data_IF_698768641615
#
_entry.id   IF_698768641615
#
_cell.length_a   1.000
_cell.length_b   1.000
_cell.length_c   1.000
_cell.angle_alpha   90.00
_cell.angle_beta   90.00
_cell.angle_gamma   90.00
#
_symmetry.space_group_name_H-M   'P 1'
#
loop_
_entity.id
_entity.type
_entity.pdbx_description
1 polymer ?
#
# COMPACT_ATOMS: atom_id res chain seq x y z
N UNK A 1 6.03 28.91 -21.49
CA UNK A 1 5.14 29.25 -20.57
C UNK A 1 4.55 28.22 -19.73
N UNK A 2 3.76 27.52 -20.66
CA UNK A 2 2.73 26.59 -20.59
C UNK A 2 3.53 25.14 -19.92
N UNK A 3 4.86 24.96 -19.76
CA UNK A 3 6.04 23.51 -19.14
C UNK A 3 5.96 24.46 -18.18
N UNK A 4 6.54 25.53 -17.52
CA UNK A 4 6.77 25.89 -16.27
C UNK A 4 5.26 26.17 -15.15
N UNK A 5 3.90 26.42 -16.14
CA UNK A 5 2.79 26.59 -15.12
C UNK A 5 2.57 25.03 -14.72
N UNK A 6 2.79 23.63 -16.09
CA UNK A 6 2.53 22.40 -15.39
C UNK A 6 3.34 21.56 -14.06
N UNK A 7 4.88 22.32 -14.33
CA UNK A 7 5.71 22.23 -13.33
C UNK A 7 5.15 22.94 -11.90
N UNK A 8 4.60 23.86 -11.97
CA UNK A 8 4.33 24.68 -10.40
C UNK A 8 3.07 23.69 -9.96
N UNK A 9 1.98 23.40 -10.77
CA UNK A 9 0.61 23.12 -10.46
C UNK A 9 1.42 21.71 -10.16
N UNK A 10 1.77 20.60 -10.76
CA UNK A 10 2.44 19.53 -9.84
C UNK A 10 3.05 19.61 -8.81
N UNK A 11 4.14 20.28 -8.72
CA UNK A 11 4.66 20.56 -7.51
C UNK A 11 3.93 21.35 -6.34
N UNK A 12 2.78 21.94 -6.64
CA UNK A 12 1.73 22.15 -5.30
C UNK A 12 0.91 20.83 -5.45
N UNK A 13 0.51 19.85 -6.29
CA UNK A 13 0.01 18.48 -6.40
C UNK A 13 0.90 17.91 -5.51
N UNK A 14 1.99 17.89 -5.56
CA UNK A 14 2.76 17.20 -4.52
C UNK A 14 3.09 17.20 -2.62
N UNK A 15 2.67 18.99 -2.62
CA UNK A 15 2.40 19.40 -1.75
C UNK A 15 1.10 19.29 -1.38
N UNK A 16 0.51 19.03 -1.88
CA UNK A 16 -1.10 18.82 -1.37
C UNK A 16 -1.30 17.42 -0.78
N UNK A 17 -0.56 16.51 -1.56
CA UNK A 17 -0.50 14.87 -1.31
C UNK A 17 0.26 15.44 0.28
N UNK A 18 1.12 15.25 0.03
CA UNK A 18 1.75 15.36 1.33
C UNK A 18 1.22 15.79 2.62
N UNK A 19 0.84 17.35 2.80
CA UNK A 19 -0.31 18.22 3.83
C UNK A 19 -1.58 17.00 3.87
N UNK A 20 -2.39 16.67 2.91
CA UNK A 20 -3.22 15.81 3.20
C UNK A 20 -2.78 14.10 3.74
N UNK A 21 -1.53 13.90 3.28
CA UNK A 21 -1.24 12.77 4.66
C UNK A 21 -0.67 13.33 5.99
N UNK A 22 -0.21 14.14 6.06
CA UNK A 22 0.09 14.40 7.68
C UNK A 22 -0.69 14.80 7.87
N UNK A 23 -1.67 15.42 7.43
CA UNK A 23 -3.28 16.38 7.93
C UNK A 23 -4.08 14.91 8.38
N UNK A 24 -4.28 13.95 7.76
CA UNK A 24 -4.64 12.60 8.37
C UNK A 24 -4.24 12.64 9.88
N UNK A 25 -3.21 12.07 10.03
CA UNK A 25 -2.25 11.67 11.28
C UNK A 25 -2.14 12.78 12.67
N UNK A 26 -1.96 14.41 11.88
CA UNK A 26 -2.23 15.50 12.91
C UNK A 26 -3.40 15.58 13.55
N UNK A 27 -4.73 15.51 12.99
CA UNK A 27 -5.93 15.71 13.08
C UNK A 27 -6.37 14.77 14.10
N UNK A 28 -6.56 13.06 14.16
CA UNK A 28 -6.68 12.62 15.09
C UNK A 28 -5.80 12.72 16.36
N UNK A 29 -4.54 12.74 15.86
CA UNK A 29 -3.20 12.87 17.21
C UNK A 29 -3.57 14.16 18.28
N UNK A 30 -4.10 15.37 17.17
CA UNK A 30 -4.46 16.64 18.69
C UNK A 30 -5.29 16.59 18.70
N UNK A 31 -6.79 15.37 18.38
CA UNK A 31 -7.82 15.35 19.27
C UNK A 31 -7.35 14.26 20.59
N UNK A 32 -6.34 13.60 20.41
CA UNK A 32 -5.67 12.30 21.21
C UNK A 32 -4.92 13.64 22.50
N UNK A 33 -3.76 14.11 22.04
CA UNK A 33 -2.91 14.75 22.68
C UNK A 33 -4.53 16.42 23.70
N UNK A 34 -4.71 16.03 23.12
CA UNK A 34 -5.65 17.53 24.03
C UNK A 34 -6.86 16.87 24.83
N UNK A 35 -7.79 15.73 24.27
CA UNK A 35 -8.35 14.94 24.84
C UNK A 35 -7.84 14.09 26.24
N UNK A 36 -7.20 13.28 25.70
CA UNK A 36 -6.10 11.97 26.62
C UNK A 36 -5.31 12.70 27.53
N UNK A 37 -4.19 13.41 27.03
CA UNK A 37 -3.17 13.87 27.72
C UNK A 37 -3.42 15.41 28.60
N UNK A 38 -4.34 15.97 27.77
CA UNK A 38 -4.59 17.47 28.57
C UNK A 38 -3.70 18.30 28.89
N UNK A 39 -3.26 18.76 30.27
CA UNK A 39 -2.18 19.81 30.22
C UNK A 39 -1.00 18.79 30.36
N UNK A 40 -1.02 18.05 30.99
CA UNK A 40 0.27 17.08 30.92
C UNK A 40 0.88 17.04 29.23
N UNK A 41 0.24 16.97 27.95
CA UNK A 41 0.67 16.83 26.91
C UNK A 41 2.14 17.63 26.35
N UNK A 42 2.92 16.96 26.13
CA UNK A 42 4.18 17.37 25.39
C UNK A 42 3.95 17.83 23.80
N UNK A 43 3.51 19.02 23.48
CA UNK A 43 2.73 19.20 22.26
C UNK A 43 4.31 19.60 21.37
N UNK A 44 5.81 19.25 21.89
CA UNK A 44 6.83 19.10 21.05
C UNK A 44 6.90 18.18 20.26
N UNK A 45 6.10 16.68 21.00
CA UNK A 45 6.25 15.27 20.53
C UNK A 45 4.89 15.44 19.09
N UNK A 46 4.21 16.17 19.19
CA UNK A 46 3.18 16.03 18.48
C UNK A 46 3.72 15.77 16.85
N UNK A 47 4.60 16.70 16.32
CA UNK A 47 4.99 16.79 14.81
C UNK A 47 5.95 15.69 14.71
N UNK A 48 6.95 15.41 15.53
CA UNK A 48 7.76 14.39 15.47
C UNK A 48 7.05 12.71 15.42
N UNK A 49 5.89 12.94 16.09
CA UNK A 49 5.00 11.48 16.21
C UNK A 49 4.18 11.43 14.83
N UNK A 50 3.99 12.08 14.48
CA UNK A 50 2.91 12.49 12.78
C UNK A 50 4.18 12.28 11.91
N UNK A 51 4.94 13.01 11.65
CA UNK A 51 6.11 12.87 10.95
C UNK A 51 6.95 11.46 10.60
N UNK A 52 7.26 10.82 11.71
CA UNK A 52 7.85 9.70 12.20
C UNK A 52 6.37 8.29 11.24
N UNK A 53 5.54 8.85 11.93
CA UNK A 53 3.94 7.78 11.28
C UNK A 53 4.00 8.26 9.85
N UNK A 54 4.23 8.99 9.27
CA UNK A 54 3.76 9.44 8.08
C UNK A 54 4.66 8.40 7.09
N UNK A 55 6.11 8.33 7.43
CA UNK A 55 7.09 8.05 7.39
C UNK A 55 7.21 6.63 7.37
N UNK A 56 6.61 5.92 8.58
CA UNK A 56 5.85 4.67 8.65
C UNK A 56 5.42 3.96 7.31
N UNK A 57 4.00 5.10 7.11
CA UNK A 57 2.87 4.66 6.16
C UNK A 57 3.63 4.31 4.49
N UNK A 58 4.80 5.04 4.64
CA UNK A 58 5.67 4.82 2.92
C UNK A 58 6.07 3.94 2.81
N UNK A 59 6.40 2.76 3.86
CA UNK A 59 6.94 1.08 4.36
C UNK A 59 8.41 1.28 4.47
N UNK A 60 9.09 2.93 5.28
CA UNK A 60 10.08 3.02 5.91
C UNK A 60 9.81 2.05 6.72
N UNK A 61 10.78 1.26 7.61
CA UNK A 61 11.27 0.67 9.21
C UNK A 61 11.22 1.66 10.36
N UNK A 62 10.39 1.38 11.39
CA UNK A 62 10.42 2.15 12.38
C UNK A 62 11.52 1.20 13.61
N UNK A 63 12.30 1.88 13.82
CA UNK A 63 13.36 1.32 15.35
C UNK A 63 12.66 2.14 16.34
N UNK A 64 12.06 1.10 17.16
CA UNK A 64 11.65 1.28 19.11
C UNK A 64 12.39 1.42 19.75
N UNK A 65 12.68 2.19 20.46
CA UNK A 65 13.73 1.72 21.84
C UNK A 65 12.40 2.11 22.89
N UNK A 66 12.97 1.39 23.64
CA UNK A 66 11.54 1.40 24.69
C UNK A 66 13.01 2.01 26.25
N UNK A 67 13.08 3.10 26.99
CA UNK A 67 13.41 3.64 27.53
C UNK A 67 14.01 2.92 29.07
N UNK A 68 15.25 2.85 29.24
CA UNK A 68 15.56 1.64 30.52
C UNK A 68 14.76 1.50 31.81
N UNK A 69 14.58 2.89 32.24
CA UNK A 69 13.42 2.95 33.37
C UNK A 69 12.10 2.30 33.32
N UNK A 70 11.31 2.48 31.98
CA UNK A 70 10.51 1.64 31.28
C UNK A 70 10.52 -0.17 31.37
N UNK A 71 11.55 -0.33 30.84
CA UNK A 71 11.90 -1.65 30.56
C UNK A 71 12.23 -2.09 32.30
N UNK A 72 13.45 -1.95 33.26
CA UNK A 72 12.91 -2.26 34.71
C UNK A 72 11.50 -2.20 34.70
N UNK A 73 10.92 -0.96 35.37
CA UNK A 73 9.52 -1.21 35.68
C UNK A 73 8.93 -2.25 35.13
N UNK A 74 8.57 -2.13 33.76
CA UNK A 74 7.44 -3.56 33.37
C UNK A 74 8.44 -4.97 33.17
N UNK A 75 9.49 -5.12 33.60
CA UNK A 75 10.29 -6.47 33.50
C UNK A 75 10.32 -7.11 32.64
N UNK A 76 10.80 -5.98 31.06
CA UNK A 76 10.78 -6.60 29.66
C UNK A 76 12.33 -6.89 30.05
N UNK A 77 12.89 -7.89 29.32
CA UNK A 77 14.33 -8.28 28.90
C UNK A 77 14.99 -7.23 27.94
N UNK A 78 16.18 -6.55 28.82
CA UNK A 78 16.86 -5.73 27.92
C UNK A 78 16.88 -6.20 26.49
N UNK A 79 16.95 -7.28 25.59
CA UNK A 79 16.79 -7.62 24.85
C UNK A 79 15.74 -7.21 23.74
N UNK A 80 14.81 -7.19 23.92
CA UNK A 80 13.39 -7.14 24.07
C UNK A 80 13.51 -5.30 24.10
N UNK A 81 13.90 -4.76 24.55
CA UNK A 81 13.90 -3.11 24.57
C UNK A 81 14.26 -2.27 23.37
N UNK A 82 14.86 -3.14 21.98
CA UNK A 82 14.88 -2.80 20.84
C UNK A 82 14.18 -3.49 19.86
N UNK A 83 13.31 -3.14 19.19
CA UNK A 83 12.64 -3.93 17.99
C UNK A 83 12.42 -2.80 16.84
N UNK A 84 11.95 -3.82 15.34
CA UNK A 84 11.68 -2.97 14.59
C UNK A 84 10.45 -3.22 14.05
N UNK A 85 9.31 -2.20 14.11
CA UNK A 85 8.53 -2.56 13.73
C UNK A 85 8.29 -2.25 12.12
N UNK A 86 8.54 -3.25 10.93
CA UNK A 86 8.17 -3.13 9.66
C UNK A 86 6.33 -3.20 9.08
N UNK A 87 5.47 -3.66 9.93
CA UNK A 87 4.29 -3.81 9.08
C UNK A 87 3.53 -2.36 8.76
N UNK A 88 3.38 -2.20 7.98
CA UNK A 88 3.60 -0.76 7.56
C UNK A 88 1.64 -0.52 6.88
N UNK A 89 1.41 0.80 7.27
CA UNK A 89 -0.34 0.86 7.04
C UNK A 89 -0.23 1.55 5.50
N UNK A 90 -0.61 0.19 4.50
CA UNK A 90 -0.66 0.73 3.59
C UNK A 90 -1.23 2.20 2.53
N UNK A 91 -2.53 2.03 3.85
CA UNK A 91 -3.34 3.34 2.76
C UNK A 91 -2.40 4.97 2.61
N UNK A 92 -1.74 5.12 3.31
CA UNK A 92 -0.43 6.09 3.24
C UNK A 92 -0.03 6.08 1.60
N UNK A 93 0.93 4.82 1.55
CA UNK A 93 1.16 4.36 0.37
C UNK A 93 0.21 4.47 -0.75
N UNK A 94 -0.60 3.60 -0.82
CA UNK A 94 -1.57 3.54 -1.77
C UNK A 94 -2.43 5.27 -2.49
N UNK A 95 -3.00 6.03 -0.88
CA UNK A 95 -3.19 7.65 -1.54
C UNK A 95 -2.33 8.30 -2.34
N UNK A 96 -0.83 8.20 -1.39
CA UNK A 96 0.04 9.04 -2.49
C UNK A 96 0.21 8.64 -3.97
N UNK A 97 0.55 7.40 -3.82
CA UNK A 97 0.87 6.24 -5.55
C UNK A 97 -0.58 6.97 -6.49
N UNK A 98 -1.88 6.69 -6.31
CA UNK A 98 -2.99 7.19 -6.76
C UNK A 98 -3.42 9.16 -6.74
N UNK A 99 -2.82 9.89 -5.72
CA UNK A 99 -3.07 10.95 -5.96
C UNK A 99 -1.51 11.66 -6.93
N UNK A 100 -0.60 10.62 -6.76
CA UNK A 100 0.15 11.38 -8.35
C UNK A 100 0.03 10.93 -9.38
N UNK A 101 -0.56 9.38 -9.38
CA UNK A 101 -0.87 9.18 -10.76
C UNK A 101 -1.89 10.18 -11.20
N UNK A 102 -3.33 10.47 -10.37
CA UNK A 102 -3.83 11.57 -10.98
C UNK A 102 -3.07 13.05 -11.45
N UNK A 103 -2.33 13.25 -10.68
CA UNK A 103 -1.32 14.39 -10.84
C UNK A 103 -0.78 14.32 -12.19
N UNK A 104 0.36 13.38 -12.46
CA UNK A 104 0.79 13.01 -13.59
C UNK A 104 0.15 12.55 -14.68
N UNK A 105 -1.53 12.37 -14.67
CA UNK A 105 -2.55 12.34 -15.65
C UNK A 105 -2.69 13.49 -16.36
N UNK A 106 -2.98 14.50 -15.31
CA UNK A 106 -2.94 16.01 -15.50
C UNK A 106 -2.05 16.52 -16.45
N UNK A 107 -0.69 15.95 -15.75
CA UNK A 107 0.61 17.25 -16.39
C UNK A 107 1.03 16.38 -18.01
N UNK A 108 0.22 15.00 -18.07
CA UNK A 108 -0.07 14.39 -19.54
C UNK A 108 -0.87 15.06 -20.31
N UNK A 109 -1.94 15.18 -20.01
CA UNK A 109 -3.01 15.95 -20.41
C UNK A 109 -2.65 17.54 -21.21
N UNK A 110 -1.67 18.01 -20.26
CA UNK A 110 -1.16 19.32 -20.44
C UNK A 110 0.31 19.94 -21.59
N UNK A 111 0.44 18.20 -22.06
CA UNK A 111 1.86 17.89 -22.99
C UNK A 111 2.65 18.23 -22.46
N UNK A 112 3.10 18.59 -21.15
CA UNK A 112 4.30 18.55 -20.80
C UNK A 112 4.78 17.95 -19.00
N UNK A 113 4.33 16.23 -19.44
CA UNK A 113 4.31 15.19 -18.48
C UNK A 113 5.48 15.23 -17.70
N UNK A 114 6.64 14.97 -18.64
CA UNK A 114 8.42 14.94 -17.95
C UNK A 114 8.18 16.38 -16.52
N UNK A 115 7.93 17.65 -17.39
CA UNK A 115 8.53 18.26 -16.30
C UNK A 115 7.67 18.25 -15.06
N UNK A 116 6.06 17.88 -15.39
CA UNK A 116 5.48 17.27 -13.95
C UNK A 116 5.20 16.39 -13.03
N UNK A 117 6.13 15.33 -13.68
CA UNK A 117 7.04 14.19 -13.09
C UNK A 117 7.61 14.59 -12.70
N UNK A 118 8.56 15.49 -13.34
CA UNK A 118 10.12 15.76 -12.13
C UNK A 118 9.79 16.76 -11.57
N UNK A 119 8.90 17.98 -11.91
CA UNK A 119 8.60 18.71 -10.60
C UNK A 119 7.82 18.35 -9.54
N UNK A 120 6.95 17.32 -9.68
CA UNK A 120 6.38 17.24 -8.42
C UNK A 120 7.07 15.91 -7.89
N UNK A 121 7.58 15.51 -8.18
CA UNK A 121 8.60 13.93 -7.25
C UNK A 121 10.15 14.63 -6.89
N UNK A 122 10.66 16.14 -7.19
CA UNK A 122 11.39 16.76 -6.69
C UNK A 122 10.20 17.61 -5.60
N UNK A 123 9.43 18.12 -5.70
CA UNK A 123 8.70 18.60 -4.49
C UNK A 123 8.30 17.91 -3.80
N UNK A 124 7.92 16.48 -3.91
CA UNK A 124 7.79 15.72 -2.80
C UNK A 124 8.71 15.13 -2.15
N UNK A 125 9.82 15.08 -2.59
CA UNK A 125 11.03 14.61 -2.26
C UNK A 125 11.87 15.32 -1.36
N UNK A 126 11.34 16.82 -1.62
CA UNK A 126 12.71 18.16 -0.57
C UNK A 126 11.18 17.88 0.64
N UNK A 127 10.01 17.39 0.70
CA UNK A 127 8.56 17.99 1.41
C UNK A 127 9.64 16.36 2.66
N UNK A 128 9.78 15.20 2.09
CA UNK A 128 9.81 14.46 2.34
C UNK A 128 11.07 14.34 3.22
N UNK A 129 12.10 14.89 2.72
CA UNK A 129 13.85 15.70 3.55
C UNK A 129 13.46 16.52 4.23
N UNK A 130 12.39 17.75 4.62
CA UNK A 130 11.61 18.39 5.74
C UNK A 130 11.33 17.72 6.90
N UNK A 131 10.66 17.06 6.24
CA UNK A 131 9.58 15.78 6.77
C UNK A 131 10.95 15.15 8.18
N UNK A 132 11.78 14.09 7.98
CA UNK A 132 12.80 13.62 7.88
C UNK A 132 13.83 14.53 8.80
N UNK A 133 14.12 15.71 8.60
CA UNK A 133 14.67 16.40 8.79
C UNK A 133 14.32 17.44 10.38
N UNK A 134 13.14 17.30 10.40
CA UNK A 134 12.41 17.79 11.62
C UNK A 134 11.51 17.27 12.01
N UNK A 135 10.95 16.08 12.41
CA UNK A 135 10.30 15.22 13.16
C UNK A 135 10.73 14.49 13.57
N UNK A 136 12.18 14.58 13.73
CA UNK A 136 13.19 13.35 15.04
C UNK A 136 12.28 12.93 16.60
N UNK A 137 12.48 11.65 16.91
CA UNK A 137 12.24 10.93 17.91
C UNK A 137 13.14 9.93 18.51
N UNK A 138 12.97 10.09 19.94
CA UNK A 138 14.42 9.27 20.56
C UNK A 138 13.81 7.71 20.94
N UNK A 139 12.52 7.79 20.70
CA UNK A 139 11.57 6.31 21.07
C UNK A 139 11.40 5.42 19.54
N UNK A 140 11.43 6.26 18.28
CA UNK A 140 10.84 5.65 17.57
C UNK A 140 11.84 6.10 16.08
N UNK A 141 13.07 5.65 15.88
CA UNK A 141 13.64 6.44 14.64
C UNK A 141 13.07 5.58 13.70
N UNK A 142 13.97 6.45 12.49
CA UNK A 142 13.52 5.79 11.12
C UNK A 142 15.40 5.96 10.26
N UNK A 143 15.69 5.33 9.43
CA UNK A 143 16.50 5.61 8.62
C UNK A 143 16.25 6.92 7.92
N UNK A 144 16.80 7.81 7.92
CA UNK A 144 17.03 9.01 7.47
C UNK A 144 16.88 8.73 5.81
N UNK A 145 18.15 8.26 5.47
CA UNK A 145 17.47 8.11 3.74
C UNK A 145 16.26 7.17 3.24
N UNK A 146 16.04 5.97 3.89
CA UNK A 146 15.05 5.52 3.85
C UNK A 146 13.61 6.49 3.94
N UNK A 147 13.35 7.28 4.71
CA UNK A 147 12.49 8.48 5.09
C UNK A 147 12.22 9.57 4.18
N UNK A 148 13.32 9.36 3.09
CA UNK A 148 13.47 10.90 1.72
C UNK A 148 13.09 9.54 0.83
N UNK A 149 13.89 8.59 0.13
CA UNK A 149 13.95 7.56 -0.55
C UNK A 149 12.77 7.07 -1.23
N UNK A 150 11.74 6.43 0.10
CA UNK A 150 10.73 5.57 0.05
C UNK A 150 9.32 6.68 -0.44
N UNK A 151 8.97 7.45 0.81
CA UNK A 151 8.01 8.15 0.04
C UNK A 151 8.18 8.79 -1.11
N UNK A 152 9.27 9.35 -1.64
CA UNK A 152 9.39 10.00 -3.27
C UNK A 152 9.06 8.57 -4.43
N UNK A 153 10.14 7.71 -4.14
CA UNK A 153 9.61 6.55 -5.17
C UNK A 153 8.43 6.15 -5.21
N UNK A 154 7.60 6.74 -4.40
CA UNK A 154 5.68 5.57 -4.19
C UNK A 154 5.19 7.18 -4.98
N UNK A 155 5.58 8.09 -4.94
CA UNK A 155 5.42 9.52 -5.36
C UNK A 155 5.89 9.13 -7.31
N UNK A 156 6.34 8.72 -7.52
CA UNK A 156 7.42 9.01 -8.52
C UNK A 156 6.84 7.86 -9.15
N UNK A 157 6.67 6.79 -8.99
CA UNK A 157 5.86 5.17 -9.84
C UNK A 157 4.48 5.59 -10.00
N UNK A 158 3.72 6.72 -9.26
CA UNK A 158 2.36 7.22 -9.03
C UNK A 158 2.41 8.05 -10.33
N UNK A 159 2.95 9.03 -10.43
CA UNK A 159 2.89 10.19 -11.35
C UNK A 159 3.77 9.43 -12.60
N UNK A 160 4.19 8.82 -12.92
CA UNK A 160 4.72 7.97 -14.23
C UNK A 160 3.64 7.07 -14.55
N UNK A 161 3.09 6.56 -13.88
CA UNK A 161 2.21 5.43 -14.49
C UNK A 161 1.25 6.07 -14.84
N UNK A 162 0.64 7.62 -14.23
CA UNK A 162 -0.31 8.00 -14.51
C UNK A 162 -0.04 8.95 -15.61
N UNK A 163 1.16 9.58 -16.10
CA UNK A 163 1.69 9.98 -17.45
C UNK A 163 1.64 9.29 -18.48
N UNK A 164 2.54 7.90 -18.02
CA UNK A 164 2.77 6.93 -18.94
C UNK A 164 1.46 6.29 -19.53
N UNK A 165 0.33 6.23 -18.84
CA UNK A 165 -0.56 5.51 -19.17
C UNK A 165 -1.36 6.33 -20.10
N UNK A 166 -1.71 7.95 -19.64
CA UNK A 166 -2.19 8.48 -20.85
C UNK A 166 -1.98 8.60 -22.03
N UNK A 167 -0.77 8.61 -22.01
CA UNK A 167 0.39 9.41 -23.60
C UNK A 167 0.47 7.96 -23.99
N UNK A 168 0.50 6.68 -23.54
CA UNK A 168 0.15 5.42 -24.33
C UNK A 168 -0.83 5.68 -25.28
N UNK A 169 -2.18 5.92 -24.48
CA UNK A 169 -3.38 5.60 -24.94
C UNK A 169 -3.91 6.94 -26.40
N UNK A 170 -3.36 8.21 -25.70
CA UNK A 170 -3.82 8.90 -26.41
C UNK A 170 -3.18 9.51 -27.45
N UNK A 171 -1.38 9.81 -27.33
CA UNK A 171 -0.30 10.16 -28.10
C UNK A 171 0.18 11.53 -27.73
N UNK A 172 1.06 11.69 -27.52
CA UNK A 172 1.49 12.50 -27.40
C UNK A 172 2.89 13.99 -28.45
N UNK A 173 3.08 12.74 -29.57
CA UNK A 173 3.98 12.58 -30.51
C UNK A 173 5.35 12.55 -30.14
N UNK A 174 5.87 12.36 -29.10
CA UNK A 174 6.94 11.81 -27.91
C UNK A 174 7.55 10.65 -28.21
N UNK A 175 8.61 10.60 -26.96
CA UNK A 175 9.24 8.66 -27.06
C UNK A 175 8.32 7.95 -27.29
N UNK A 176 7.05 8.03 -26.04
CA UNK A 176 6.33 6.98 -25.62
C UNK A 176 5.02 6.48 -27.28
N UNK A 177 5.32 7.68 -27.70
CA UNK A 177 4.61 6.76 -29.14
C UNK A 177 5.15 6.28 -30.10
N UNK A 178 6.71 6.72 -30.43
CA UNK A 178 7.49 6.00 -30.63
C UNK A 178 7.91 4.77 -30.64
N UNK A 179 7.78 4.36 -28.83
CA UNK A 179 7.99 3.12 -28.47
C UNK A 179 6.40 2.36 -28.88
N UNK A 180 5.02 2.52 -28.72
CA UNK A 180 3.79 2.25 -28.93
C UNK A 180 4.10 1.87 -30.49
N UNK A 181 4.42 2.90 -31.69
CA UNK A 181 4.39 2.85 -33.22
C UNK A 181 5.25 1.18 -33.20
N UNK A 182 6.38 1.23 -32.28
CA UNK A 182 7.66 0.37 -32.76
C UNK A 182 6.65 -0.95 -31.82
N UNK A 183 5.79 -1.34 -30.80
CA UNK A 183 5.13 -2.52 -29.73
C UNK A 183 4.41 -2.68 -31.58
N UNK A 184 3.34 -1.82 -32.28
CA UNK A 184 2.23 -1.91 -33.10
C UNK A 184 2.70 -2.82 -33.97
N UNK A 185 4.58 -2.30 -34.99
CA UNK A 185 5.06 -2.64 -36.08
C UNK A 185 5.05 -4.23 -35.54
N UNK A 186 4.98 -4.85 -34.41
CA UNK A 186 5.16 -6.43 -34.43
C UNK A 186 4.14 -7.45 -34.65
N UNK A 187 3.59 -6.77 -35.08
CA UNK A 187 2.02 -7.65 -36.09
C UNK A 187 1.25 -8.04 -34.86
N UNK A 188 1.12 -9.85 -35.21
CA UNK A 188 0.04 -10.31 -33.67
C UNK A 188 0.43 -9.91 -32.74
N UNK A 189 2.02 -9.74 -32.19
CA UNK A 189 2.67 -9.57 -31.06
C UNK A 189 2.02 -8.06 -30.48
N UNK A 190 1.77 -7.10 -31.23
CA UNK A 190 1.67 -5.47 -30.86
C UNK A 190 0.43 -5.67 -29.80
N UNK A 191 -0.23 -6.27 -29.66
CA UNK A 191 -1.30 -6.14 -28.67
C UNK A 191 -1.10 -6.78 -27.46
N UNK A 192 -0.11 -7.15 -27.14
CA UNK A 192 0.14 -8.30 -25.81
C UNK A 192 0.48 -7.80 -24.65
N UNK A 193 1.55 -6.71 -25.05
CA UNK A 193 1.64 -5.69 -23.70
C UNK A 193 0.60 -4.63 -23.29
N UNK A 194 -0.33 -4.45 -24.04
CA UNK A 194 -1.49 -3.70 -23.43
C UNK A 194 -2.49 -4.83 -22.86
N UNK A 195 -2.75 -5.98 -23.21
CA UNK A 195 -3.48 -7.13 -23.48
C UNK A 195 -2.82 -7.54 -21.98
N UNK A 196 -2.08 -7.69 -21.41
CA UNK A 196 -1.28 -8.38 -20.15
C UNK A 196 -1.61 -7.09 -18.98
N UNK A 197 -1.11 -5.86 -19.43
CA UNK A 197 -1.47 -4.55 -18.29
C UNK A 197 -3.05 -4.94 -18.16
N UNK A 198 -3.83 -4.43 -19.30
CA UNK A 198 -5.03 -4.71 -18.96
C UNK A 198 -5.88 -6.23 -18.06
N UNK A 199 -5.07 -7.09 -17.86
CA UNK A 199 -5.35 -8.27 -17.68
C UNK A 199 -4.99 -8.50 -16.33
N UNK A 200 -3.92 -8.37 -15.98
CA UNK A 200 -3.25 -7.93 -14.51
C UNK A 200 -3.97 -6.68 -13.68
N UNK A 201 -4.82 -5.44 -14.26
CA UNK A 201 -5.36 -4.96 -13.60
C UNK A 201 -6.96 -5.42 -13.07
N UNK A 202 -7.08 -6.52 -14.22
CA UNK A 202 -8.59 -7.18 -13.78
C UNK A 202 -8.71 -8.18 -12.71
N UNK A 203 -7.59 -9.01 -12.77
CA UNK A 203 -6.76 -9.73 -11.74
C UNK A 203 -6.95 -8.68 -10.35
N UNK A 204 -5.90 -7.44 -10.11
CA UNK A 204 -5.89 -6.89 -8.90
C UNK A 204 -7.23 -6.59 -8.36
N UNK A 205 -8.03 -6.02 -9.38
CA UNK A 205 -9.50 -5.67 -9.48
C UNK A 205 -9.94 -6.95 -8.13
N UNK A 206 -10.16 -7.63 -9.33
CA UNK A 206 -10.83 -9.43 -8.76
C UNK A 206 -10.27 -9.86 -7.22
N UNK A 207 -9.01 -9.76 -7.29
CA UNK A 207 -8.51 -10.43 -6.03
C UNK A 207 -8.45 -9.35 -4.95
N UNK A 208 -8.88 -7.86 -4.67
CA UNK A 208 -8.82 -6.75 -3.83
C UNK A 208 -10.59 -6.97 -3.62
N UNK A 209 -11.40 -7.17 -4.42
CA UNK A 209 -12.78 -7.52 -4.65
C UNK A 209 -12.55 -8.53 -3.09
N UNK A 210 -12.72 -9.94 -3.39
CA UNK A 210 -12.53 -11.09 -2.81
C UNK A 210 -11.84 -10.97 -1.36
N UNK A 211 -10.75 -10.16 -1.62
CA UNK A 211 -10.12 -10.00 -0.30
C UNK A 211 -10.86 -9.17 0.65
N UNK A 212 -11.50 -8.43 0.01
CA UNK A 212 -12.48 -7.53 1.15
C UNK A 212 -13.83 -7.80 1.67
N UNK A 213 -14.41 -8.93 0.72
CA UNK A 213 -15.12 -9.60 1.07
C UNK A 213 -14.87 -10.43 1.95
N UNK A 214 -13.52 -11.33 1.86
CA UNK A 214 -13.07 -11.98 3.01
C UNK A 214 -13.16 -11.68 4.23
N UNK A 215 -12.42 -10.33 3.90
CA UNK A 215 -12.52 -8.98 5.13
C UNK A 215 -13.49 -9.06 6.02
N UNK A 216 -14.42 -8.72 5.24
CA UNK A 216 -16.10 -8.34 5.61
C UNK A 216 -16.59 -9.50 6.26
N UNK A 217 -16.42 -10.99 5.81
CA UNK A 217 -16.99 -12.02 6.46
C UNK A 217 -16.15 -12.26 7.87
N UNK A 218 -14.72 -12.40 8.14
CA UNK A 218 -14.25 -12.02 9.00
C UNK A 218 -14.79 -11.11 10.20
N UNK A 219 -14.83 -10.18 9.54
CA UNK A 219 -15.46 -9.45 10.20
C UNK A 219 -16.73 -9.47 10.97
N UNK A 220 -18.07 -10.04 10.28
CA UNK A 220 -19.07 -10.55 10.60
C UNK A 220 -19.24 -11.78 11.81
N UNK A 221 -17.98 -12.29 11.93
CA UNK A 221 -17.88 -13.60 12.34
C UNK A 221 -16.89 -13.53 13.81
N UNK A 222 -15.86 -12.31 13.63
CA UNK A 222 -14.88 -12.41 14.91
C UNK A 222 -15.09 -10.98 15.04
N UNK A 223 -16.02 -10.23 14.95
CA UNK A 223 -16.35 -8.83 15.42
C UNK A 223 -16.48 -8.93 17.33
N UNK A 224 -16.62 -9.92 17.32
CA UNK A 224 -16.96 -10.03 19.13
C UNK A 224 -15.49 -10.08 19.71
N UNK A 225 -14.25 -10.81 19.32
CA UNK A 225 -13.04 -11.04 19.70
C UNK A 225 -12.38 -9.49 19.23
N UNK A 226 -12.70 -8.61 18.50
CA UNK A 226 -12.26 -7.52 18.61
C UNK A 226 -12.97 -6.20 19.26
N UNK A 227 -14.06 -6.75 19.73
CA UNK A 227 -14.74 -6.01 21.15
C UNK A 227 -14.38 -6.64 22.24
N UNK A 228 -13.95 -7.83 22.52
CA UNK A 228 -13.34 -8.07 23.09
C UNK A 228 -11.87 -7.40 23.59
N UNK A 229 -10.83 -7.28 22.70
CA UNK A 229 -9.78 -6.62 22.93
C UNK A 229 -9.82 -5.17 22.86
N UNK A 230 -11.20 -4.17 22.39
CA UNK A 230 -11.37 -3.25 22.94
C UNK A 230 -11.58 -3.09 24.65
N UNK A 231 -12.66 -3.86 24.62
CA UNK A 231 -12.39 -3.91 26.24
C UNK A 231 -11.40 -4.16 27.53
N UNK A 232 -10.65 -5.25 26.77
CA UNK A 232 -9.42 -5.52 28.10
C UNK A 232 -8.68 -4.67 27.96
N UNK A 233 -8.28 -3.90 26.71
CA UNK A 233 -7.44 -2.87 26.47
C UNK A 233 -8.16 -1.15 27.14
N UNK A 234 -9.23 -1.75 27.88
CA UNK A 234 -10.21 -0.55 28.26
C UNK A 234 -10.21 1.05 27.86
N UNK A 235 -10.52 1.12 26.65
CA UNK A 235 -10.04 2.19 25.66
C UNK A 235 -11.66 3.17 26.08
N UNK A 236 -11.23 4.54 26.44
CA UNK A 236 -12.42 5.36 26.23
C UNK A 236 -13.30 5.49 25.00
N UNK A 237 -13.31 6.23 24.73
CA UNK A 237 -14.36 7.14 23.53
C UNK A 237 -13.72 7.39 22.47
N UNK A 238 -12.73 8.36 22.88
CA UNK A 238 -11.77 8.73 22.45
C UNK A 238 -10.44 8.11 21.39
N UNK A 239 -10.15 7.42 22.72
CA UNK A 239 -9.18 5.75 21.90
C UNK A 239 -9.69 4.75 21.21
N UNK A 240 -10.74 4.83 21.81
CA UNK A 240 -11.66 3.42 20.34
C UNK A 240 -11.99 4.39 19.29
N UNK A 241 -12.25 5.80 19.15
CA UNK A 241 -12.29 6.23 17.90
C UNK A 241 -10.79 6.74 17.31
N UNK A 242 -9.84 6.88 17.62
CA UNK A 242 -8.47 6.93 17.04
C UNK A 242 -8.02 5.57 16.65
N UNK A 243 -7.88 4.47 17.45
CA UNK A 243 -7.79 2.99 17.06
C UNK A 243 -8.44 2.78 15.68
N UNK A 244 -9.46 2.82 15.82
CA UNK A 244 -10.79 2.47 14.78
C UNK A 244 -10.15 2.86 13.36
N UNK A 245 -10.16 4.66 13.51
CA UNK A 245 -9.21 5.66 12.24
C UNK A 245 -7.90 4.67 11.86
N UNK A 246 -7.19 4.26 13.38
CA UNK A 246 -5.79 3.43 12.75
C UNK A 246 -6.29 1.97 11.98
N UNK A 247 -6.98 1.50 12.27
CA UNK A 247 -7.47 0.13 11.86
C UNK A 247 -7.97 0.35 10.22
N UNK A 248 -8.65 1.59 9.78
CA UNK A 248 -8.68 1.75 8.36
C UNK A 248 -7.98 2.09 7.89
N UNK A 249 -6.57 2.59 8.38
CA UNK A 249 -5.23 3.06 7.07
C UNK A 249 -4.71 2.00 7.21
N UNK A 250 -4.47 0.64 8.06
CA UNK A 250 -4.12 -0.71 7.88
C UNK A 250 -5.56 -1.38 7.05
N UNK A 251 -6.36 -1.33 6.34
CA UNK A 251 -7.23 -2.14 5.48
C UNK A 251 -6.67 -2.26 4.23
N UNK A 252 -5.57 -1.84 3.87
CA UNK A 252 -4.93 -2.09 2.40
C UNK A 252 -4.13 -3.27 2.53
N UNK A 253 -3.29 -3.50 4.32
CA UNK A 253 -2.47 -4.27 4.29
C UNK A 253 -3.43 -5.81 5.03
N UNK A 254 -4.32 -5.63 5.24
CA UNK A 254 -5.39 -6.51 5.64
C UNK A 254 -5.60 -7.22 4.52
N UNK A 255 -6.53 -6.66 3.19
CA UNK A 255 -6.55 -7.09 2.06
C UNK A 255 -5.39 -7.76 1.37
N UNK A 256 -4.42 -7.26 1.50
CA UNK A 256 -2.91 -8.25 0.66
C UNK A 256 -2.86 -9.32 1.61
N UNK A 257 -3.08 -9.31 3.15
CA UNK A 257 -3.06 -10.91 4.00
C UNK A 257 -4.37 -11.45 3.74
N UNK A 258 -5.59 -10.86 3.56
CA UNK A 258 -6.30 -11.85 2.93
C UNK A 258 -6.34 -12.31 1.33
N UNK A 259 -5.22 -11.63 0.50
CA UNK A 259 -5.12 -11.99 -0.89
C UNK A 259 -3.97 -13.26 -0.54
N UNK A 260 -3.21 -12.96 0.51
CA UNK A 260 -1.94 -13.71 0.50
C UNK A 260 -3.10 -15.80 1.41
N UNK A 261 -3.67 -15.39 1.92
CA UNK A 261 -4.25 -16.48 2.63
C UNK A 261 -5.29 -17.48 1.75
N UNK A 262 -5.85 -16.57 1.01
CA UNK A 262 -7.14 -16.90 0.13
C UNK A 262 -5.84 -17.75 -1.25
N UNK A 263 -4.79 -17.36 -1.27
CA UNK A 263 -4.09 -18.13 -2.60
C UNK A 263 -3.64 -19.28 -2.00
N UNK A 264 -2.91 -19.27 -0.68
CA UNK A 264 -2.43 -20.41 0.15
C UNK A 264 -1.51 -20.10 1.05
N UNK A 265 -0.35 -19.68 0.27
CA UNK A 265 0.88 -19.34 1.13
C UNK A 265 0.59 -18.35 2.78
N UNK A 266 -0.22 -17.52 2.79
CA UNK A 266 -0.55 -17.07 4.18
C UNK A 266 0.10 -15.48 4.03
N UNK A 267 0.18 -14.82 5.44
CA UNK A 267 0.55 -14.08 5.59
C UNK A 267 1.49 -14.18 6.91
N UNK A 268 2.71 -12.96 7.24
CA UNK A 268 3.56 -13.07 8.28
C UNK A 268 3.07 -11.98 9.19
N UNK A 269 3.11 -12.58 10.71
CA UNK A 269 2.86 -11.29 11.66
C UNK A 269 4.02 -10.81 12.82
N UNK A 270 5.60 -11.25 12.06
CA UNK A 270 6.90 -11.26 12.46
C UNK A 270 7.08 -12.44 12.68
N UNK A 271 8.59 -12.23 12.62
CA UNK A 271 9.64 -13.46 12.60
C UNK A 271 8.84 -14.96 13.31
N UNK A 272 9.04 -15.80 12.30
CA UNK A 272 8.51 -17.24 12.81
C UNK A 272 7.14 -17.58 13.07
N UNK A 273 6.35 -16.43 12.27
CA UNK A 273 4.90 -16.67 12.31
C UNK A 273 4.03 -17.07 11.09
N UNK A 274 3.46 -17.69 10.93
CA UNK A 274 2.36 -17.79 9.47
C UNK A 274 1.14 -18.22 9.88
N UNK A 275 0.18 -17.58 9.08
CA UNK A 275 -1.05 -17.47 9.19
C UNK A 275 -1.50 -17.82 7.53
N UNK A 276 -2.06 -19.59 7.76
CA UNK A 276 -2.34 -19.77 6.22
C UNK A 276 -3.52 -20.91 6.25
N UNK A 277 -4.29 -21.10 5.28
CA UNK A 277 -5.42 -22.00 5.37
C UNK A 277 -5.24 -23.43 5.78
N UNK A 278 -3.55 -23.97 5.59
CA UNK A 278 -3.26 -25.02 5.70
C UNK A 278 -3.09 -25.28 7.46
N UNK A 279 -2.59 -24.34 8.17
CA UNK A 279 -2.15 -23.97 9.51
C UNK A 279 -1.96 -22.68 9.96
N UNK A 280 -1.97 -22.11 10.95
CA UNK A 280 -1.67 -21.23 11.78
C UNK A 280 -1.06 -21.41 12.98
N UNK A 281 0.32 -20.66 12.97
CA UNK A 281 1.19 -20.75 14.03
C UNK A 281 1.80 -19.34 14.27
N UNK A 282 0.77 -19.04 15.70
CA UNK A 282 1.59 -17.23 15.97
C UNK A 282 1.98 -17.41 16.97
N UNK A 283 3.06 -16.32 17.45
CA UNK A 283 3.81 -16.09 18.61
C UNK A 283 2.62 -15.26 19.66
N UNK A 284 3.56 -14.35 20.25
CA UNK A 284 2.82 -13.52 21.08
C UNK A 284 2.29 -12.36 20.28
N UNK A 285 0.65 -12.55 19.99
CA UNK A 285 -0.29 -11.61 19.26
C UNK A 285 0.23 -9.96 20.03
N UNK A 286 0.16 -9.10 19.84
CA UNK A 286 -0.19 -7.97 20.34
C UNK A 286 -1.54 -7.54 20.66
N UNK A 287 -2.20 -6.78 21.80
CA UNK A 287 -3.63 -7.37 22.11
C UNK A 287 -4.59 -5.65 21.41
N UNK A 288 -3.97 -5.46 19.84
CA UNK A 288 -4.05 -5.09 18.79
C UNK A 288 -5.68 -5.37 18.23
N UNK A 289 -6.79 -4.72 18.98
CA UNK A 289 -7.68 -5.06 18.12
C UNK A 289 -8.45 -5.92 17.05
N UNK A 290 -7.87 -5.05 15.81
CA UNK A 290 -7.71 -5.56 15.04
C UNK A 290 -7.49 -7.10 14.73
N UNK A 291 -6.52 -7.33 15.47
CA UNK A 291 -5.35 -8.76 15.45
C UNK A 291 -6.67 -10.00 15.88
N UNK A 292 -8.12 -9.32 16.64
CA UNK A 292 -9.34 -10.50 16.43
C UNK A 292 -9.82 -11.06 15.55
N UNK A 293 -9.54 -9.98 14.12
CA UNK A 293 -9.94 -10.77 12.86
C UNK A 293 -8.71 -12.09 12.20
N UNK A 294 -7.83 -12.05 12.89
CA UNK A 294 -6.90 -13.40 12.73
C UNK A 294 -7.65 -15.01 12.70
N UNK A 295 -7.71 -15.81 11.70
CA UNK A 295 -8.16 -16.95 12.17
C UNK A 295 -7.56 -17.86 13.08
N UNK A 296 -7.59 -18.38 14.06
CA UNK A 296 -7.03 -19.01 15.21
C UNK A 296 -7.06 -21.13 14.47
N UNK A 297 -8.38 -21.06 13.88
CA UNK A 297 -8.42 -22.30 13.58
C UNK A 297 -8.14 -22.63 12.11
N UNK A 298 -7.40 -23.96 11.64
CA UNK A 298 -6.98 -24.15 10.37
C UNK A 298 -7.64 -25.75 10.17
N UNK A 299 -7.83 -26.01 8.65
CA UNK A 299 -8.30 -27.39 8.85
C UNK A 299 -8.14 -27.37 6.95
N UNK A 300 -7.27 -28.36 6.49
CA UNK A 300 -7.01 -29.05 5.00
C UNK A 300 -8.30 -28.19 4.06
N UNK A 301 -9.31 -28.58 4.55
CA UNK A 301 -10.36 -28.34 3.78
C UNK A 301 -10.53 -26.90 3.42
N UNK A 302 -10.18 -25.81 4.14
CA UNK A 302 -10.00 -24.47 4.12
C UNK A 302 -8.88 -24.33 2.67
N UNK A 303 -7.88 -25.15 2.18
CA UNK A 303 -7.64 -24.55 1.07
C UNK A 303 -8.43 -24.74 -0.10
N UNK A 304 -9.61 -24.91 -0.53
CA UNK A 304 -10.47 -25.19 -0.96
C UNK A 304 -10.46 -23.60 -1.91
N UNK A 305 -10.58 -22.60 -0.65
CA UNK A 305 -10.77 -20.95 -1.12
C UNK A 305 -9.53 -20.93 -2.19
N UNK A 306 -8.49 -21.45 -2.84
CA UNK A 306 -7.58 -21.65 -4.06
C UNK A 306 -8.43 -21.57 -5.11
N UNK A 307 -9.30 -21.85 -4.86
CA UNK A 307 -10.24 -21.84 -6.21
C UNK A 307 -10.98 -20.48 -6.95
N UNK A 308 -10.53 -19.54 -5.38
CA UNK A 308 -10.99 -18.10 -6.23
C UNK A 308 -9.82 -17.45 -7.11
N UNK A 309 -8.71 -17.28 -6.25
CA UNK A 309 -7.60 -16.72 -7.17
C UNK A 309 -7.69 -17.42 -8.55
N UNK A 310 -7.64 -18.74 -8.71
CA UNK A 310 -7.74 -18.92 -9.93
C UNK A 310 -9.37 -18.82 -10.77
N UNK A 311 -10.72 -18.80 -10.27
CA UNK A 311 -11.84 -17.83 -11.03
C UNK A 311 -11.55 -16.71 -11.54
N UNK A 312 -10.73 -15.93 -10.51
CA UNK A 312 -10.54 -14.14 -10.63
C UNK A 312 -9.24 -14.54 -11.87
N UNK A 313 -8.37 -15.26 -12.30
CA UNK A 313 -7.45 -15.34 -13.10
C UNK A 313 -8.06 -15.77 -14.56
N UNK A 314 -8.86 -17.62 -14.34
CA UNK A 314 -10.37 -17.39 -15.58
C UNK A 314 -10.91 -16.33 -15.89
N UNK A 315 -11.58 -15.58 -15.73
CA UNK A 315 -12.31 -14.48 -15.50
C UNK A 315 -11.40 -13.19 -16.23
N UNK A 316 -10.27 -13.01 -15.94
CA UNK A 316 -9.17 -12.06 -16.59
C UNK A 316 -8.95 -12.13 -17.92
N UNK A 317 -8.64 -13.94 -17.75
CA UNK A 317 -8.68 -14.54 -18.89
C UNK A 317 -9.46 -14.35 -20.27
N UNK A 318 -10.81 -14.96 -19.70
CA UNK A 318 -11.72 -14.43 -20.39
C UNK A 318 -12.31 -12.94 -21.32
N UNK A 319 -11.91 -12.55 -20.26
CA UNK A 319 -12.44 -10.74 -20.49
C UNK A 319 -11.31 -10.72 -22.06
N UNK A 320 -9.78 -10.85 -21.40
CA UNK A 320 -9.14 -10.41 -22.74
C UNK A 320 -9.38 -11.22 -23.82
N UNK A 321 -9.38 -12.39 -23.51
CA UNK A 321 -10.09 -13.44 -24.64
C UNK A 321 -11.17 -12.78 -25.29
N UNK A 322 -12.17 -12.50 -24.97
CA UNK A 322 -13.06 -12.31 -25.63
C UNK A 322 -13.25 -10.83 -26.31
N UNK A 323 -11.90 -9.53 -25.78
CA UNK A 323 -11.60 -8.55 -26.36
C UNK A 323 -10.99 -9.10 -27.62
N UNK A 324 -10.07 -10.19 -27.94
CA UNK A 324 -9.24 -10.08 -29.16
C UNK A 324 -10.02 -10.98 -29.97
N UNK A 325 -11.09 -11.94 -30.04
CA UNK A 325 -12.26 -12.04 -30.67
C UNK A 325 -13.25 -11.14 -31.35
N UNK A 326 -13.40 -9.91 -30.98
CA UNK A 326 -14.22 -9.22 -30.75
C UNK A 326 -13.52 -7.82 -32.17
N UNK A 327 -12.38 -8.10 -31.61
CA UNK A 327 -11.43 -6.71 -32.23
C UNK A 327 -10.38 -7.67 -33.49
N UNK A 328 -10.57 -8.54 -33.20
CA UNK A 328 -10.07 -9.24 -34.78
C UNK A 328 -8.43 -9.77 -34.69
N UNK A 329 -7.93 -9.61 -33.80
CA UNK A 329 -6.35 -9.38 -33.60
C UNK A 329 -5.97 -11.00 -32.91
N UNK A 330 -4.91 -11.14 -32.93
CA UNK A 330 -3.84 -12.53 -32.24
C UNK A 330 -4.42 -13.97 -32.26
N UNK A 331 -4.56 -14.26 -33.51
CA UNK A 331 -5.26 -15.44 -33.73
C UNK A 331 -4.57 -17.06 -33.10
N UNK A 332 -2.91 -16.49 -33.23
CA UNK A 332 -2.15 -17.51 -32.77
C UNK A 332 -2.21 -17.73 -31.91
N UNK A 333 -2.15 -18.87 -31.06
CA UNK A 333 -1.93 -19.64 -29.83
C UNK A 333 -0.49 -19.02 -29.57
N UNK A 334 0.65 -18.55 -29.73
CA UNK A 334 2.02 -17.95 -29.46
C UNK A 334 2.04 -16.76 -28.57
N UNK A 335 1.52 -15.79 -29.14
CA UNK A 335 0.76 -14.52 -28.36
C UNK A 335 -0.30 -14.41 -27.51
N UNK A 336 -1.42 -15.54 -27.35
CA UNK A 336 -2.63 -15.73 -26.78
C UNK A 336 -1.52 -16.17 -25.28
N UNK A 337 -0.93 -17.26 -25.51
CA UNK A 337 -0.20 -18.16 -24.33
C UNK A 337 0.76 -17.21 -23.26
N UNK A 338 1.59 -16.38 -24.70
CA UNK A 338 2.10 -14.75 -24.01
C UNK A 338 1.85 -14.10 -22.88
N UNK A 339 0.06 -13.49 -23.30
CA UNK A 339 -0.80 -12.52 -22.49
C UNK A 339 -0.79 -13.92 -21.49
N UNK A 340 -1.22 -14.64 -21.11
CA UNK A 340 -1.59 -15.70 -20.49
C UNK A 340 -0.42 -15.62 -19.36
N UNK A 341 0.97 -16.07 -20.17
CA UNK A 341 2.51 -16.26 -19.32
C UNK A 341 2.03 -14.50 -18.14
N UNK A 342 1.64 -12.99 -19.51
CA UNK A 342 2.56 -12.16 -18.73
C UNK A 342 1.50 -11.34 -17.74
N UNK A 343 -0.21 -12.19 -17.53
CA UNK A 343 -0.92 -11.51 -16.89
C UNK A 343 -0.32 -12.65 -15.34
N UNK A 344 -0.33 -13.72 -15.34
CA UNK A 344 -0.05 -14.48 -14.25
C UNK A 344 1.57 -14.12 -13.72
N UNK A 345 2.69 -13.61 -14.50
CA UNK A 345 3.96 -12.62 -13.84
C UNK A 345 4.12 -12.00 -13.48
N UNK A 346 2.61 -10.82 -13.71
CA UNK A 346 2.82 -9.29 -13.87
C UNK A 346 2.10 -9.25 -11.96
N UNK A 347 0.93 -9.94 -12.08
CA UNK A 347 0.01 -10.34 -11.05
C UNK A 347 0.99 -10.96 -10.05
N UNK A 348 1.82 -11.69 -9.88
CA UNK A 348 2.38 -12.30 -8.79
C UNK A 348 3.55 -11.24 -8.42
N UNK A 349 4.07 -10.65 -9.57
CA UNK A 349 4.98 -9.78 -8.96
C UNK A 349 4.33 -8.28 -7.86
N UNK A 350 3.27 -8.39 -8.66
CA UNK A 350 2.28 -7.04 -7.82
C UNK A 350 1.71 -7.58 -6.48
N UNK A 351 1.72 -8.53 -6.61
CA UNK A 351 1.07 -9.39 -5.12
C UNK A 351 2.16 -9.47 -4.36
N UNK A 352 3.25 -9.95 -5.28
CA UNK A 352 5.02 -10.21 -4.14
C UNK A 352 5.52 -9.09 -3.53
N UNK A 353 5.30 -7.77 -4.02
CA UNK A 353 5.69 -5.89 -3.96
C UNK A 353 4.50 -5.88 -3.08
N UNK A 354 3.19 -5.80 -2.80
CA UNK A 354 2.58 -6.17 -1.72
C UNK A 354 2.38 -6.59 -0.97
N UNK A 355 2.87 -8.08 -0.60
CA UNK A 355 2.82 -8.82 0.53
C UNK A 355 4.19 -8.56 1.13
N UNK A 356 5.39 -7.90 0.56
CA UNK A 356 6.69 -7.51 1.13
C UNK A 356 6.52 -6.53 2.00
N UNK A 357 5.71 -5.66 1.21
CA UNK A 357 5.30 -4.12 1.86
C UNK A 357 4.18 -4.35 3.18
N UNK A 358 3.48 -5.60 3.28
CA UNK A 358 2.35 -5.70 3.96
C UNK A 358 2.91 -7.22 4.99
N UNK A 359 4.49 -7.09 4.94
CA UNK A 359 4.70 -8.40 6.46
C UNK A 359 5.47 -7.66 7.43
N UNK A 360 4.97 -8.47 8.46
CA UNK A 360 6.31 -7.90 9.71
C UNK A 360 7.07 -8.62 9.84
N UNK A 361 8.46 -8.19 10.31
CA UNK A 361 9.64 -8.53 10.59
C UNK A 361 9.39 -8.89 12.02
#
# INVERSE_FOLDING_TARGET
MQRLLVAILAAVDAAIAAAVGLVVLLAPLTLLWTLALGATADWGALWPAAGTLWQFGHGVPLEIFIPDDVVVAVGISPDAARFTLSLTPLAFLLFTLLFAARSGTRAARSGAWLWGVVSGSLAFALIAAAVAGTARTDVATVPFWLAIVLPAAVYVIGALCGAVRYVWREGDGGFIDRLHDRVDSWGDWGVVPAEVVRGTAAVAVGLTGVAALAVSVMVLLRGGEVVALFEAARVDATGATVLTLGHLIYLPTLLVWAVGWIAGPGFALGAGTAVSPAGTQLGVVPGVPVFGLIPENSSFWMLIVVLLPVAVGAFAGWMVRSRLVWEDTAHGLPPRAAIAAGIALLSAGVTAVATALASGS
#
